data_IF_188119330729
#
_entry.id   IF_188119330729
#
_cell.length_a   1.000
_cell.length_b   1.000
_cell.length_c   1.000
_cell.angle_alpha   90.00
_cell.angle_beta   90.00
_cell.angle_gamma   90.00
#
_symmetry.space_group_name_H-M   'P 1'
#
loop_
_entity.id
_entity.type
_entity.pdbx_description
1 polymer ?
#
# COMPACT_ATOMS: atom_id res chain seq x y z
N UNK A 1 4.04 -53.63 -55.87
CA UNK A 1 3.11 -54.42 -56.54
C UNK A 1 2.01 -53.91 -57.13
N UNK A 2 1.49 -54.09 -58.10
CA UNK A 2 0.09 -54.21 -58.75
C UNK A 2 -0.46 -54.19 -58.06
N UNK A 3 -1.44 -53.32 -57.52
CA UNK A 3 -3.20 -53.56 -56.47
C UNK A 3 -3.98 -53.46 -57.69
N UNK A 4 -4.75 -54.69 -58.12
CA UNK A 4 -5.82 -54.78 -58.47
C UNK A 4 -6.95 -53.76 -58.01
N UNK A 5 -7.44 -53.14 -59.14
CA UNK A 5 -8.59 -52.14 -58.59
C UNK A 5 -10.15 -53.15 -59.08
N UNK A 6 -11.39 -52.28 -58.23
CA UNK A 6 -12.42 -53.29 -58.90
C UNK A 6 -12.70 -53.74 -60.12
N UNK A 7 -12.13 -52.32 -60.79
CA UNK A 7 -12.42 -52.39 -62.21
C UNK A 7 -11.88 -53.29 -62.96
N UNK A 8 -10.60 -53.82 -62.50
CA UNK A 8 -9.86 -54.38 -62.95
C UNK A 8 -9.84 -56.38 -62.64
N UNK A 9 -11.01 -56.34 -62.42
CA UNK A 9 -11.87 -57.62 -61.88
C UNK A 9 -12.62 -58.05 -62.73
N UNK A 10 -13.33 -57.20 -62.80
CA UNK A 10 -14.40 -57.06 -63.89
C UNK A 10 -14.21 -57.37 -65.21
N UNK A 11 -12.85 -56.64 -65.50
CA UNK A 11 -12.54 -56.35 -67.43
C UNK A 11 -11.78 -58.01 -67.15
N UNK A 12 -11.73 -58.87 -66.43
CA UNK A 12 -10.30 -59.96 -66.40
C UNK A 12 -11.44 -60.87 -67.04
N UNK A 13 -10.33 -61.32 -68.49
CA UNK A 13 -10.63 -62.42 -69.31
C UNK A 13 -9.95 -63.36 -69.29
N UNK A 14 -10.05 -65.13 -68.63
CA UNK A 14 -9.39 -66.10 -68.87
C UNK A 14 -9.45 -66.71 -69.87
N UNK A 15 -8.05 -67.32 -70.44
CA UNK A 15 -7.89 -68.39 -71.96
C UNK A 15 -8.59 -69.75 -71.18
N UNK A 16 -9.29 -70.31 -71.76
CA UNK A 16 -9.81 -71.33 -72.05
C UNK A 16 -8.65 -72.34 -72.17
N UNK A 17 -8.71 -73.90 -71.29
CA UNK A 17 -8.22 -74.98 -71.25
C UNK A 17 -8.76 -76.12 -70.98
N UNK A 18 -8.14 -77.72 -71.75
CA UNK A 18 -8.90 -78.44 -71.93
C UNK A 18 -9.19 -79.26 -70.40
N UNK A 19 -8.31 -79.05 -69.44
CA UNK A 19 -8.44 -79.35 -68.38
C UNK A 19 -8.44 -78.01 -67.08
N UNK A 20 -9.71 -77.12 -67.18
CA UNK A 20 -10.02 -75.92 -66.44
C UNK A 20 -10.93 -75.76 -65.61
N UNK A 21 -11.11 -75.32 -64.65
CA UNK A 21 -12.29 -74.23 -63.59
C UNK A 21 -13.57 -74.38 -63.99
N UNK A 22 -14.10 -74.57 -63.40
CA UNK A 22 -15.53 -74.42 -64.51
C UNK A 22 -16.09 -72.70 -64.08
N UNK A 23 -16.59 -72.27 -65.72
CA UNK A 23 -16.79 -70.71 -65.40
C UNK A 23 -17.94 -70.02 -64.67
N UNK A 24 -18.62 -70.80 -64.19
CA UNK A 24 -19.77 -69.97 -63.54
C UNK A 24 -19.26 -70.17 -62.27
N UNK A 25 -18.41 -71.11 -61.53
CA UNK A 25 -18.44 -70.93 -60.25
C UNK A 25 -17.01 -69.77 -60.13
N UNK A 26 -16.11 -69.72 -60.78
CA UNK A 26 -15.05 -68.56 -61.32
C UNK A 26 -15.90 -67.23 -60.99
N UNK A 27 -17.03 -67.02 -61.92
CA UNK A 27 -17.51 -65.91 -62.24
C UNK A 27 -18.27 -65.82 -60.77
N UNK A 28 -18.68 -66.62 -59.76
CA UNK A 28 -19.27 -66.26 -59.25
C UNK A 28 -18.25 -66.12 -57.84
N UNK A 29 -17.22 -66.74 -57.68
CA UNK A 29 -16.33 -66.05 -56.57
C UNK A 29 -15.41 -65.17 -57.72
N UNK A 30 -15.88 -64.62 -58.47
CA UNK A 30 -14.92 -63.22 -58.97
C UNK A 30 -15.77 -61.86 -58.12
N UNK A 31 -17.54 -62.16 -57.93
CA UNK A 31 -18.36 -61.32 -57.66
C UNK A 31 -18.49 -61.31 -56.57
N UNK A 32 -18.15 -62.16 -55.28
CA UNK A 32 -17.66 -62.19 -54.12
C UNK A 32 -16.49 -61.70 -53.73
N UNK A 33 -15.49 -62.05 -54.61
CA UNK A 33 -14.29 -60.66 -54.22
C UNK A 33 -14.33 -58.70 -54.41
N UNK A 34 -15.10 -58.75 -55.88
CA UNK A 34 -16.10 -57.72 -55.50
C UNK A 34 -16.41 -57.32 -54.70
N UNK A 35 -17.16 -57.80 -54.14
CA UNK A 35 -18.26 -57.46 -53.19
C UNK A 35 -17.22 -56.95 -51.82
N UNK A 36 -16.57 -58.06 -51.41
CA UNK A 36 -15.79 -57.87 -50.36
C UNK A 36 -14.46 -56.98 -50.78
N UNK A 37 -13.86 -56.74 -51.93
CA UNK A 37 -13.07 -55.62 -52.12
C UNK A 37 -13.34 -53.73 -52.15
N UNK A 38 -14.81 -54.15 -52.74
CA UNK A 38 -15.60 -52.79 -52.66
C UNK A 38 -16.01 -52.81 -50.76
N UNK A 39 -16.15 -53.13 -50.03
CA UNK A 39 -16.64 -53.23 -48.40
C UNK A 39 -15.41 -52.95 -48.05
N UNK A 40 -13.95 -53.21 -48.26
CA UNK A 40 -12.65 -53.13 -47.89
C UNK A 40 -12.18 -51.92 -47.75
N UNK A 41 -12.57 -51.43 -49.66
CA UNK A 41 -12.17 -49.45 -50.02
C UNK A 41 -13.15 -49.15 -49.13
N UNK A 42 -14.07 -49.36 -48.96
CA UNK A 42 -15.31 -48.49 -48.77
C UNK A 42 -14.96 -47.73 -46.97
N UNK A 43 -14.48 -48.90 -46.02
CA UNK A 43 -14.22 -49.05 -44.75
C UNK A 43 -12.88 -48.25 -44.85
N UNK A 44 -12.06 -48.43 -45.52
CA UNK A 44 -10.50 -47.42 -45.97
C UNK A 44 -10.55 -45.86 -45.68
N UNK A 45 -11.71 -45.86 -46.81
CA UNK A 45 -11.86 -44.37 -46.90
C UNK A 45 -12.16 -43.85 -46.25
N UNK A 46 -13.11 -44.80 -45.15
CA UNK A 46 -14.14 -44.04 -43.73
C UNK A 46 -13.16 -43.93 -42.81
N UNK A 47 -12.10 -45.07 -42.55
CA UNK A 47 -11.07 -45.05 -41.44
C UNK A 47 -10.27 -43.64 -42.16
N UNK A 48 -9.69 -43.74 -43.03
CA UNK A 48 -8.54 -42.54 -43.24
C UNK A 48 -9.22 -41.43 -43.35
N UNK A 49 -10.74 -41.00 -43.56
CA UNK A 49 -11.36 -39.95 -43.39
C UNK A 49 -11.24 -39.26 -41.71
N UNK A 50 -11.75 -40.52 -40.86
CA UNK A 50 -11.39 -40.39 -39.35
C UNK A 50 -10.35 -39.82 -38.61
N UNK A 51 -9.42 -40.72 -39.21
CA UNK A 51 -8.06 -40.36 -38.96
C UNK A 51 -7.47 -39.16 -39.88
N UNK A 52 -7.83 -38.42 -41.09
CA UNK A 52 -7.49 -36.64 -40.73
C UNK A 52 -8.20 -36.32 -40.07
N UNK A 53 -9.41 -36.48 -39.38
CA UNK A 53 -10.42 -34.99 -38.84
C UNK A 53 -9.39 -35.47 -37.38
N UNK A 54 -9.06 -36.65 -36.89
CA UNK A 54 -8.61 -37.08 -35.50
C UNK A 54 -6.67 -35.82 -35.31
N UNK A 55 -6.17 -35.95 -36.55
CA UNK A 55 -5.09 -35.36 -36.88
C UNK A 55 -5.34 -33.99 -37.02
N UNK A 56 -6.46 -33.21 -37.44
CA UNK A 56 -6.82 -31.82 -37.27
C UNK A 56 -6.94 -31.62 -36.14
N UNK A 57 -8.05 -32.08 -34.86
CA UNK A 57 -8.11 -32.04 -33.91
C UNK A 57 -6.97 -32.14 -32.73
N UNK A 58 -6.50 -32.75 -33.30
CA UNK A 58 -4.71 -33.07 -32.11
C UNK A 58 -3.89 -32.24 -32.29
N UNK A 59 -3.86 -31.24 -33.52
CA UNK A 59 -3.17 -30.18 -34.39
C UNK A 59 -3.61 -28.72 -33.51
N UNK A 60 -5.41 -28.87 -33.59
CA UNK A 60 -5.97 -27.43 -32.75
C UNK A 60 -5.68 -27.75 -31.50
N UNK A 61 -5.70 -28.87 -30.70
CA UNK A 61 -5.31 -28.92 -29.03
C UNK A 61 -3.91 -28.60 -28.89
N UNK A 62 -2.83 -29.32 -29.77
CA UNK A 62 -1.37 -28.41 -29.78
C UNK A 62 -1.52 -26.95 -29.43
N UNK A 63 -2.08 -26.55 -30.75
CA UNK A 63 -1.56 -24.74 -30.86
C UNK A 63 -2.26 -24.55 -29.52
N UNK A 64 -3.91 -25.11 -28.85
CA UNK A 64 -4.29 -24.05 -27.80
C UNK A 64 -3.55 -24.44 -26.83
N UNK A 65 -2.61 -25.49 -26.20
CA UNK A 65 -2.08 -25.78 -25.34
C UNK A 65 -0.73 -24.94 -25.53
N UNK A 66 -0.27 -24.43 -26.26
CA UNK A 66 0.81 -23.66 -26.61
C UNK A 66 0.51 -22.58 -26.41
N UNK A 67 -0.65 -22.04 -26.47
CA UNK A 67 -1.44 -20.89 -26.46
C UNK A 67 -1.21 -20.88 -24.66
N UNK A 68 -1.71 -21.36 -23.89
CA UNK A 68 -1.83 -21.60 -22.79
C UNK A 68 -1.01 -21.15 -22.24
N UNK A 69 0.13 -22.24 -22.48
CA UNK A 69 1.31 -22.40 -22.04
C UNK A 69 1.80 -21.13 -21.88
N UNK A 70 2.16 -20.47 -23.19
CA UNK A 70 2.76 -19.34 -23.54
C UNK A 70 1.67 -17.85 -22.29
N UNK A 71 0.28 -18.17 -21.97
CA UNK A 71 -0.42 -17.18 -21.99
C UNK A 71 0.01 -17.52 -20.45
N UNK A 72 0.18 -18.43 -19.63
CA UNK A 72 0.59 -19.08 -18.11
C UNK A 72 2.08 -18.46 -17.71
N UNK A 73 2.91 -18.19 -18.49
CA UNK A 73 4.00 -17.94 -18.43
C UNK A 73 4.48 -15.98 -18.86
N UNK A 74 3.42 -15.92 -19.31
CA UNK A 74 3.26 -14.27 -19.65
C UNK A 74 2.88 -13.57 -17.88
N UNK A 75 1.44 -14.63 -17.92
CA UNK A 75 0.82 -14.24 -16.63
C UNK A 75 1.58 -14.15 -14.93
N UNK A 76 2.63 -15.38 -15.17
CA UNK A 76 3.55 -15.58 -14.10
C UNK A 76 4.58 -14.77 -14.11
N UNK A 77 5.28 -13.97 -15.47
CA UNK A 77 6.29 -12.99 -15.43
C UNK A 77 5.61 -11.60 -14.88
N UNK A 78 4.60 -11.38 -15.77
CA UNK A 78 3.66 -10.36 -15.10
C UNK A 78 3.54 -10.51 -13.49
N UNK A 79 2.61 -11.19 -13.59
CA UNK A 79 2.91 -11.33 -11.22
C UNK A 79 3.80 -11.22 -10.68
N UNK A 80 5.26 -11.48 -10.96
CA UNK A 80 6.21 -11.20 -10.53
C UNK A 80 7.15 -9.99 -10.81
N UNK A 81 6.99 -8.69 -12.03
CA UNK A 81 6.90 -7.84 -12.62
C UNK A 81 6.28 -6.81 -11.67
N UNK A 82 4.99 -7.46 -11.26
CA UNK A 82 4.52 -6.20 -10.23
C UNK A 82 4.25 -6.60 -9.04
N UNK A 83 4.73 -7.70 -8.54
CA UNK A 83 5.11 -8.26 -7.34
C UNK A 83 7.05 -7.31 -7.49
N UNK A 84 7.69 -7.40 -7.93
CA UNK A 84 8.96 -6.39 -7.60
C UNK A 84 8.61 -4.74 -7.69
N UNK A 85 7.94 -4.49 -8.92
CA UNK A 85 7.46 -3.14 -8.71
C UNK A 85 6.80 -2.30 -7.10
N UNK A 86 6.00 -3.52 -6.71
CA UNK A 86 5.11 -3.01 -5.80
C UNK A 86 6.18 -3.19 -4.75
N UNK A 87 6.85 -3.72 -4.65
CA UNK A 87 8.29 -3.63 -3.60
C UNK A 87 9.02 -2.83 -3.41
N UNK A 88 9.34 -2.36 -4.55
CA UNK A 88 10.68 -1.11 -5.14
C UNK A 88 9.78 0.43 -4.50
N UNK A 89 8.39 0.34 -4.94
CA UNK A 89 7.23 1.26 -5.08
C UNK A 89 7.36 1.81 -3.10
N UNK A 90 6.78 0.09 -2.50
CA UNK A 90 7.08 0.23 -1.08
C UNK A 90 7.98 0.96 -0.53
N UNK A 91 9.18 0.38 -1.04
CA UNK A 91 10.96 1.02 -0.32
C UNK A 91 11.36 2.07 -0.56
N UNK A 92 10.45 2.95 -1.98
CA UNK A 92 10.23 4.52 -1.87
C UNK A 92 9.26 5.11 -1.46
N UNK A 93 8.60 4.77 -0.89
CA UNK A 93 7.46 5.22 -0.03
C UNK A 93 8.22 5.56 1.53
N UNK A 94 8.39 4.02 1.83
CA UNK A 94 8.79 4.48 3.15
C UNK A 94 10.34 5.73 3.59
N UNK A 95 11.25 5.55 2.40
CA UNK A 95 12.28 6.71 2.44
C UNK A 95 11.76 7.53 1.72
N UNK A 96 10.85 8.34 1.40
CA UNK A 96 10.19 9.40 1.36
C UNK A 96 9.75 9.82 2.83
N UNK A 97 9.09 9.07 3.40
CA UNK A 97 8.41 9.33 4.71
C UNK A 97 9.09 9.37 5.63
N UNK A 98 10.64 8.62 5.36
CA UNK A 98 11.44 8.78 6.25
C UNK A 98 12.31 10.60 6.14
N UNK A 99 12.39 10.51 5.03
CA UNK A 99 12.61 12.14 4.90
C UNK A 99 11.86 13.15 4.92
N UNK A 100 10.79 12.88 5.06
CA UNK A 100 9.65 13.90 4.86
C UNK A 100 9.50 13.98 6.66
N UNK A 101 9.20 12.74 7.31
CA UNK A 101 9.60 12.98 9.13
C UNK A 101 10.52 13.88 9.71
N UNK A 102 12.17 13.34 8.89
CA UNK A 102 13.60 14.16 9.67
C UNK A 102 13.62 15.43 9.08
N UNK A 103 13.05 16.23 7.90
CA UNK A 103 12.67 17.54 7.56
C UNK A 103 11.34 18.04 8.64
N UNK A 104 10.31 17.48 8.74
CA UNK A 104 9.33 18.23 9.83
C UNK A 104 9.96 18.13 11.20
N UNK A 105 10.77 16.88 11.74
CA UNK A 105 11.48 16.95 13.17
C UNK A 105 12.74 18.33 13.23
N UNK A 106 13.29 18.32 12.12
CA UNK A 106 14.52 19.58 11.98
C UNK A 106 13.37 20.88 11.81
N UNK A 107 12.52 20.76 11.01
CA UNK A 107 11.39 22.40 11.29
C UNK A 107 10.91 22.25 12.78
N UNK A 108 10.85 21.45 13.51
CA UNK A 108 9.88 21.66 14.79
C UNK A 108 11.28 22.25 15.75
N UNK A 109 12.33 21.25 15.40
CA UNK A 109 13.48 21.78 16.82
C UNK A 109 13.96 23.24 16.02
N UNK A 110 13.88 23.74 15.41
CA UNK A 110 14.47 25.65 14.86
C UNK A 110 12.76 26.05 15.31
N UNK A 111 11.83 25.90 15.08
CA UNK A 111 10.83 26.61 15.85
C UNK A 111 10.90 25.97 17.50
N UNK A 112 11.09 25.30 18.03
CA UNK A 112 11.20 25.24 19.36
C UNK A 112 12.45 26.63 19.96
N UNK A 113 13.23 26.36 19.35
CA UNK A 113 15.15 26.94 19.56
C UNK A 113 14.51 28.38 19.14
N UNK A 114 13.88 28.65 18.25
CA UNK A 114 13.08 30.44 18.02
C UNK A 114 11.98 31.28 18.77
N UNK A 115 11.17 29.94 19.42
CA UNK A 115 10.06 30.41 20.30
C UNK A 115 11.10 30.89 21.54
N UNK A 116 11.94 29.42 22.43
CA UNK A 116 12.55 29.26 23.10
C UNK A 116 13.80 31.06 23.05
N UNK A 117 14.06 31.58 21.67
CA UNK A 117 14.84 32.82 21.99
C UNK A 117 13.83 34.06 21.70
N UNK A 118 13.00 33.78 21.74
CA UNK A 118 11.34 34.95 21.70
C UNK A 118 11.29 34.45 23.53
N UNK A 119 10.98 33.66 23.93
CA UNK A 119 10.62 33.98 25.47
C UNK A 119 11.80 34.66 26.33
N UNK A 120 13.27 34.32 25.84
CA UNK A 120 14.28 34.52 26.45
C UNK A 120 14.17 36.08 26.24
N UNK A 121 14.33 36.65 25.37
CA UNK A 121 14.07 38.41 25.04
C UNK A 121 12.98 39.06 26.14
N UNK A 122 11.97 38.26 25.71
CA UNK A 122 10.31 38.55 27.00
C UNK A 122 11.16 38.51 27.97
N UNK A 123 11.63 37.41 28.48
CA UNK A 123 11.95 37.76 30.19
C UNK A 123 13.12 38.95 30.30
N UNK A 124 13.98 39.01 29.32
CA UNK A 124 15.18 40.38 29.48
C UNK A 124 14.15 41.30 29.70
N UNK A 125 13.37 41.64 28.72
CA UNK A 125 12.48 42.88 29.12
C UNK A 125 11.49 43.42 29.51
N UNK A 126 11.51 42.11 30.64
CA UNK A 126 10.42 42.02 31.72
C UNK A 126 11.08 42.66 33.22
N UNK A 127 12.18 41.88 32.89
CA UNK A 127 13.76 41.86 33.84
C UNK A 127 14.00 43.69 33.61
N UNK A 128 14.34 44.21 32.72
CA UNK A 128 14.93 45.39 32.35
C UNK A 128 13.91 46.58 32.85
N UNK A 129 12.45 46.24 32.65
CA UNK A 129 11.26 47.43 32.89
C UNK A 129 10.92 47.11 34.81
N UNK A 130 11.11 45.72 35.03
CA UNK A 130 10.73 45.82 36.81
C UNK A 130 12.22 46.52 37.55
N UNK A 131 13.58 46.60 36.57
CA UNK A 131 14.20 47.08 37.41
C UNK A 131 14.34 48.94 37.45
N UNK A 132 13.76 48.77 35.96
CA UNK A 132 13.67 50.54 36.17
C UNK A 132 12.79 51.16 36.85
N UNK A 133 11.50 50.47 36.94
CA UNK A 133 10.31 50.65 38.16
C UNK A 133 10.95 50.95 39.37
N UNK A 134 11.94 49.56 39.64
CA UNK A 134 12.52 49.61 41.35
C UNK A 134 13.21 50.87 41.45
N UNK A 135 14.01 51.27 40.61
CA UNK A 135 14.47 52.18 40.17
C UNK A 135 13.88 53.53 40.92
N UNK A 136 12.64 53.97 39.74
CA UNK A 136 12.15 55.31 40.19
C UNK A 136 11.20 54.88 41.54
N UNK A 137 10.68 54.17 42.20
CA UNK A 137 10.18 53.85 43.43
C UNK A 137 11.31 54.16 44.68
N UNK A 138 12.71 53.61 44.62
CA UNK A 138 13.55 53.88 45.22
C UNK A 138 13.98 55.72 44.85
N UNK A 139 14.20 56.51 44.12
CA UNK A 139 14.48 57.50 43.85
C UNK A 139 13.08 58.53 44.61
N UNK A 140 12.03 58.15 44.21
CA UNK A 140 11.13 58.84 44.73
C UNK A 140 10.71 58.53 46.45
N UNK A 141 11.34 57.26 46.90
CA UNK A 141 11.38 57.11 48.26
C UNK A 141 12.19 57.70 49.04
N UNK A 142 13.62 58.11 48.04
CA UNK A 142 14.54 58.92 48.82
C UNK A 142 14.12 60.35 48.97
N UNK A 143 13.37 60.66 47.99
CA UNK A 143 12.93 62.18 47.77
C UNK A 143 12.12 62.52 49.72
N UNK A 144 11.17 61.28 49.57
CA UNK A 144 10.23 61.71 50.48
C UNK A 144 11.28 61.61 51.93
N UNK A 145 11.72 60.83 51.87
CA UNK A 145 13.20 60.50 52.89
C UNK A 145 13.87 62.01 53.26
N UNK A 146 14.55 62.57 52.87
CA UNK A 146 14.97 63.69 52.49
C UNK A 146 13.98 64.75 52.73
N UNK A 147 12.49 65.04 52.51
CA UNK A 147 11.59 65.89 53.10
C UNK A 147 11.01 66.01 54.47
N UNK A 148 11.24 64.49 54.60
CA UNK A 148 10.48 63.72 56.05
C UNK A 148 11.83 64.23 56.87
N UNK A 149 12.80 64.33 56.57
CA UNK A 149 14.08 64.86 57.61
C UNK A 149 14.28 65.81 57.48
N UNK A 150 13.91 66.68 56.28
CA UNK A 150 13.72 68.41 56.71
C UNK A 150 12.71 68.67 57.58
N UNK A 151 11.48 67.92 57.58
CA UNK A 151 10.73 68.32 58.93
C UNK A 151 10.88 67.90 59.65
N UNK A 152 11.63 66.85 60.20
CA UNK A 152 11.84 66.66 61.33
C UNK A 152 12.95 67.13 62.10
N UNK A 153 13.74 68.21 61.43
CA UNK A 153 15.17 69.30 61.48
C UNK A 153 14.36 70.74 62.17
N UNK A 154 12.92 70.79 61.60
CA UNK A 154 11.86 71.85 61.54
C UNK A 154 11.03 71.11 63.04
N UNK A 155 10.82 69.99 63.43
CA UNK A 155 10.01 69.66 64.76
C UNK A 155 10.44 69.18 65.74
N UNK A 156 12.19 69.73 65.98
CA UNK A 156 12.59 69.33 67.19
C UNK A 156 12.40 70.91 68.49
N UNK A 157 11.32 70.96 68.43
CA UNK A 157 10.66 71.51 70.04
C UNK A 157 9.50 70.37 71.00
N UNK A 158 10.34 69.62 71.73
CA UNK A 158 9.54 69.13 72.78
C UNK A 158 9.46 67.49 72.42
N UNK A 159 10.35 67.22 73.57
CA UNK A 159 10.47 65.95 74.54
C UNK A 159 9.58 64.73 74.54
N UNK A 160 10.58 63.63 73.98
CA UNK A 160 10.77 62.38 74.99
C UNK A 160 9.23 61.75 75.79
N UNK A 161 8.92 60.48 75.71
CA UNK A 161 8.92 59.17 76.29
C UNK A 161 7.56 58.78 76.60
N UNK A 162 6.98 57.72 75.90
CA UNK A 162 6.59 56.49 76.86
C UNK A 162 6.33 55.67 75.67
N UNK A 163 7.31 54.19 75.72
CA UNK A 163 6.86 52.42 75.72
C UNK A 163 5.71 51.98 75.23
N UNK A 164 6.53 51.34 74.28
CA UNK A 164 5.18 49.90 73.81
C UNK A 164 5.32 49.13 74.75
N UNK A 165 3.79 48.01 74.42
CA UNK A 165 4.04 47.30 73.18
C UNK A 165 2.38 47.15 72.85
N UNK A 166 2.57 46.97 71.35
CA UNK A 166 1.76 45.74 70.72
C UNK A 166 0.03 45.60 71.02
N UNK A 167 -0.68 45.39 69.82
CA UNK A 167 -1.68 44.49 69.91
C UNK A 167 -1.62 43.43 68.89
N UNK A 168 -2.22 42.35 69.08
CA UNK A 168 -2.51 40.93 68.12
C UNK A 168 -4.26 41.11 68.34
N UNK A 169 -5.11 40.25 67.05
CA UNK A 169 -5.37 40.71 66.08
C UNK A 169 -6.78 40.38 66.08
N UNK A 170 -7.24 40.09 64.79
CA UNK A 170 -7.74 38.57 64.36
C UNK A 170 -7.81 38.29 62.75
N UNK A 171 -7.95 37.28 62.88
CA UNK A 171 -8.04 36.19 61.81
C UNK A 171 -9.11 36.18 60.38
N UNK A 172 -8.95 36.50 59.11
CA UNK A 172 -9.88 35.95 58.29
C UNK A 172 -9.42 35.54 56.77
N UNK A 173 -9.29 34.41 56.34
CA UNK A 173 -10.18 33.27 56.24
C UNK A 173 -9.85 32.46 55.48
N UNK A 174 -10.20 31.44 55.52
CA UNK A 174 -9.34 30.15 54.74
C UNK A 174 -10.56 30.30 53.07
N UNK A 175 -10.26 30.64 52.28
CA UNK A 175 -11.56 29.71 50.88
C UNK A 175 -10.43 28.80 50.52
N UNK A 176 -10.99 27.85 51.10
CA UNK A 176 -11.39 26.41 50.40
C UNK A 176 -12.00 26.87 49.37
N UNK A 177 -11.08 27.04 48.05
CA UNK A 177 -11.83 26.03 46.82
C UNK A 177 -11.50 24.91 46.69
N UNK A 178 -12.61 23.68 46.58
CA UNK A 178 -12.41 22.38 46.24
C UNK A 178 -12.47 22.41 45.26
N UNK A 179 -11.86 21.08 44.66
CA UNK A 179 -12.18 20.13 43.88
C UNK A 179 -13.20 20.42 42.10
N UNK A 180 -13.09 21.46 41.31
CA UNK A 180 -13.78 20.92 39.66
C UNK A 180 -13.36 20.27 38.96
N UNK A 181 -13.54 18.43 39.01
CA UNK A 181 -12.62 17.77 38.02
C UNK A 181 -14.12 18.25 36.98
N UNK A 182 -13.81 18.37 35.59
CA UNK A 182 -14.19 18.60 34.32
C UNK A 182 -13.93 17.41 33.88
N UNK A 183 -14.57 16.24 33.93
CA UNK A 183 -14.92 15.24 33.15
C UNK A 183 -15.25 15.67 31.85
N UNK A 184 -14.76 15.34 30.65
CA UNK A 184 -15.22 15.83 28.84
C UNK A 184 -16.07 14.32 29.37
N UNK A 185 -17.62 13.86 28.85
CA UNK A 185 -18.26 13.30 28.45
C UNK A 185 -18.15 13.57 26.87
N UNK A 186 -18.15 13.28 25.75
CA UNK A 186 -18.14 12.59 24.40
C UNK A 186 -18.73 13.65 23.68
N UNK A 187 -17.55 12.82 22.54
CA UNK A 187 -17.93 13.35 21.15
C UNK A 187 -17.65 12.37 20.45
N UNK A 188 -18.36 11.54 20.29
CA UNK A 188 -18.16 9.97 19.02
C UNK A 188 -18.80 10.58 17.61
N UNK A 189 -18.08 10.33 16.67
CA UNK A 189 -18.69 9.93 15.38
C UNK A 189 -17.93 9.86 14.62
#
# INVERSE_FOLDING_TARGET
MKRITIVDIQHKTFKKAIQGYAREDVDQYLDEIIESLEDDTQERAAMEAELLDLKERISHFKAMEESLQNTLLLAQRTADEVKAAAHKEADLIVRQARIEAEKEVATLRDQIESAQRERQHAFAEREKARNELRGLLLTHLALIDERNAGVESAGNGVAAGATAPAPQPPAREREHLHVGLLEDPAVGA
#
